data_IF_926037470739
#
_entry.id   IF_926037470739
#
_cell.length_a   1.000
_cell.length_b   1.000
_cell.length_c   1.000
_cell.angle_alpha   90.00
_cell.angle_beta   90.00
_cell.angle_gamma   90.00
#
_symmetry.space_group_name_H-M   'P 1'
#
loop_
_entity.id
_entity.type
_entity.pdbx_description
1 polymer ?
#
# COMPACT_ATOMS: atom_id res chain seq x y z
N UNK A 1 1.51 6.03 7.15
CA UNK A 1 -0.18 5.30 6.57
C UNK A 1 -1.01 6.62 6.76
N UNK A 2 -0.87 7.49 7.39
CA UNK A 2 -1.88 8.32 7.17
C UNK A 2 -1.87 9.46 5.77
N UNK A 3 -0.71 9.58 5.50
CA UNK A 3 -0.32 9.91 4.40
C UNK A 3 -0.65 9.41 3.27
N UNK A 4 -0.86 7.68 3.05
CA UNK A 4 -0.92 7.41 1.67
C UNK A 4 -2.44 6.93 1.94
N UNK A 5 -3.05 7.17 2.63
CA UNK A 5 -4.75 7.11 3.14
C UNK A 5 -4.80 8.62 2.46
N UNK A 6 -4.53 9.41 2.63
CA UNK A 6 -4.91 10.78 2.55
C UNK A 6 -4.88 11.10 0.85
N UNK A 7 -3.70 10.67 0.38
CA UNK A 7 -3.31 10.84 -0.90
C UNK A 7 -4.18 9.91 -1.63
N UNK A 8 -4.32 8.75 -1.48
CA UNK A 8 -5.48 7.99 -2.29
C UNK A 8 -7.05 8.18 -2.46
N UNK A 9 -7.31 8.93 -1.52
CA UNK A 9 -8.40 9.57 -0.66
C UNK A 9 -8.70 10.81 -1.97
N UNK A 10 -7.57 11.71 -1.98
CA UNK A 10 -7.39 12.15 -2.66
C UNK A 10 -7.18 12.03 -4.50
N UNK A 11 -7.54 10.95 -4.94
CA UNK A 11 -6.97 10.43 -5.96
C UNK A 11 -6.11 10.81 -6.82
N UNK A 12 -4.51 10.55 -5.75
CA UNK A 12 -3.10 11.07 -5.93
C UNK A 12 -2.36 9.80 -5.88
N UNK A 13 -2.19 8.67 -6.89
CA UNK A 13 -1.46 7.77 -6.63
C UNK A 13 -0.03 7.68 -6.49
N UNK A 14 0.22 9.08 -7.40
CA UNK A 14 1.78 9.47 -7.42
C UNK A 14 2.26 9.81 -6.02
N UNK A 15 1.19 10.42 -5.43
CA UNK A 15 1.53 10.58 -3.84
C UNK A 15 1.63 9.33 -3.11
N UNK A 16 0.60 8.22 -3.21
CA UNK A 16 0.52 7.66 -2.53
C UNK A 16 1.89 6.38 -2.76
N UNK A 17 2.47 6.59 -4.07
CA UNK A 17 3.64 5.69 -4.20
C UNK A 17 4.82 6.00 -3.36
N UNK A 18 4.73 7.49 -2.85
CA UNK A 18 5.70 7.86 -2.40
C UNK A 18 6.13 7.21 -1.02
N UNK A 19 5.39 6.38 -0.38
CA UNK A 19 5.51 5.54 0.66
C UNK A 19 6.45 4.39 0.66
N UNK A 20 5.92 4.08 -0.72
CA UNK A 20 7.32 2.95 -0.86
C UNK A 20 8.28 3.21 -1.26
N UNK A 21 9.34 2.33 -1.43
CA UNK A 21 11.00 2.60 -1.56
C UNK A 21 11.24 2.70 -2.78
N UNK A 22 11.73 3.61 -3.64
CA UNK A 22 11.77 3.64 -5.05
C UNK A 22 13.54 2.81 -5.71
N UNK A 23 12.56 1.11 -5.41
CA UNK A 23 13.96 0.63 -5.83
C UNK A 23 13.19 -0.62 -6.63
N UNK A 24 14.07 -1.52 -7.22
CA UNK A 24 14.05 -2.65 -8.45
C UNK A 24 13.65 -3.91 -7.09
N UNK A 25 14.16 -3.23 -5.64
CA UNK A 25 13.66 -4.08 -5.00
C UNK A 25 12.57 -4.43 -4.09
N UNK A 26 11.81 -3.62 -4.57
CA UNK A 26 10.61 -3.41 -3.79
C UNK A 26 9.26 -4.47 -4.00
N UNK A 27 8.57 -5.30 -3.18
CA UNK A 27 7.80 -6.54 -3.69
C UNK A 27 6.67 -6.02 -3.16
N UNK A 28 5.60 -5.86 -4.05
CA UNK A 28 4.25 -6.14 -3.63
C UNK A 28 3.33 -7.55 -4.54
N UNK A 29 3.11 -7.74 -2.90
CA UNK A 29 2.42 -9.48 -3.52
C UNK A 29 0.56 -9.40 -3.68
N UNK A 30 0.14 -9.24 -4.32
CA UNK A 30 -1.32 -9.29 -4.19
C UNK A 30 -2.17 -10.69 -4.58
N UNK A 31 -3.44 -10.14 -4.84
CA UNK A 31 -4.53 -11.34 -5.38
C UNK A 31 -3.88 -11.72 -6.53
N UNK A 32 -3.37 -11.20 -7.77
CA UNK A 32 -2.34 -12.24 -8.57
C UNK A 32 -1.39 -12.21 -8.71
N UNK A 33 -0.78 -12.22 -7.61
CA UNK A 33 1.08 -12.97 -7.26
C UNK A 33 1.36 -11.53 -7.04
N UNK A 34 3.47 -11.93 -7.00
CA UNK A 34 4.14 -10.94 -7.15
C UNK A 34 4.25 -9.61 -7.84
N UNK A 35 4.69 -8.43 -7.61
CA UNK A 35 5.18 -7.57 -8.68
C UNK A 35 6.25 -7.29 -8.22
N UNK A 36 7.18 -6.71 -8.81
CA UNK A 36 8.85 -6.54 -8.34
C UNK A 36 8.92 -5.02 -8.85
N UNK A 37 9.72 -4.35 -7.72
CA UNK A 37 10.10 -2.67 -8.15
C UNK A 37 8.57 -1.78 -8.26
N UNK A 38 9.08 -0.68 -8.34
CA UNK A 38 8.45 0.66 -7.78
C UNK A 38 7.85 1.05 -8.88
N UNK A 39 8.60 1.06 -10.42
CA UNK A 39 7.84 1.17 -11.34
C UNK A 39 6.35 0.23 -11.68
N UNK A 40 6.81 -0.90 -11.48
CA UNK A 40 5.80 -2.07 -11.92
C UNK A 40 4.74 -1.83 -11.42
N UNK A 41 5.29 -1.70 -9.63
CA UNK A 41 3.81 -1.46 -8.91
C UNK A 41 3.22 -0.16 -9.04
N UNK A 42 3.81 1.18 -9.17
CA UNK A 42 3.00 2.36 -9.72
C UNK A 42 2.00 2.01 -10.75
N UNK A 43 2.80 1.16 -12.10
CA UNK A 43 2.08 0.88 -13.13
C UNK A 43 0.96 -0.12 -12.91
N UNK A 44 0.77 -0.57 -11.61
CA UNK A 44 -0.57 -1.90 -11.59
C UNK A 44 -1.17 -0.88 -11.26
N UNK A 45 -0.85 -0.09 -10.07
CA UNK A 45 -1.98 0.60 -9.37
C UNK A 45 -2.45 1.58 -10.18
N UNK A 46 -1.66 2.35 -11.09
CA UNK A 46 -2.53 2.79 -12.52
C UNK A 46 -3.36 2.38 -13.12
N UNK A 47 -3.14 1.07 -13.53
CA UNK A 47 -3.91 0.48 -14.68
C UNK A 47 -5.14 -0.28 -13.74
N UNK A 48 -5.19 -0.44 -12.69
CA UNK A 48 -6.23 -1.33 -11.65
C UNK A 48 -7.57 -0.19 -11.43
N UNK A 49 -6.35 1.50 -11.23
CA UNK A 49 -7.57 2.46 -10.51
C UNK A 49 -7.29 3.66 -11.34
N UNK A 50 -7.69 3.71 -12.59
CA UNK A 50 -7.74 4.55 -13.20
C UNK A 50 -8.36 6.21 -12.85
N UNK A 51 -9.31 5.92 -12.03
CA UNK A 51 -10.31 7.31 -11.60
C UNK A 51 -10.18 7.15 -9.99
N UNK A 52 -10.71 7.93 -9.79
CA UNK A 52 -11.34 8.20 -8.44
C UNK A 52 -12.33 7.35 -7.96
N UNK A 53 -13.31 7.39 -9.09
CA UNK A 53 -14.90 6.22 -8.79
C UNK A 53 -14.16 5.02 -8.48
N UNK A 54 -13.12 4.27 -9.18
CA UNK A 54 -12.41 2.94 -9.45
C UNK A 54 -12.08 2.79 -7.61
N UNK A 55 -11.30 4.14 -7.19
CA UNK A 55 -10.54 4.00 -5.96
C UNK A 55 -10.80 4.09 -5.05
N UNK A 56 -12.21 4.88 -5.00
CA UNK A 56 -13.29 5.03 -3.55
C UNK A 56 -12.32 5.47 -2.64
N UNK A 57 -13.49 5.71 -1.66
CA UNK A 57 -12.65 5.90 -0.49
C UNK A 57 -12.03 5.11 0.79
N UNK A 58 -10.35 5.21 1.15
CA UNK A 58 -9.61 4.29 1.79
C UNK A 58 -9.68 4.17 3.03
N UNK A 59 -9.87 3.56 4.31
CA UNK A 59 -9.54 3.61 5.26
C UNK A 59 -8.83 2.52 5.80
N UNK A 60 -7.77 2.35 6.42
CA UNK A 60 -6.88 1.13 7.13
C UNK A 60 -6.76 1.38 8.08
N UNK A 61 -6.90 0.52 8.96
CA UNK A 61 -7.03 0.01 10.64
C UNK A 61 -5.50 -0.93 10.35
N UNK A 62 -4.96 -0.22 11.89
CA UNK A 62 -3.50 -1.29 12.30
C UNK A 62 -4.06 -2.22 13.16
N UNK A 63 -3.63 -3.31 12.77
CA UNK A 63 -3.94 -4.54 13.91
C UNK A 63 -2.74 -4.40 14.80
N UNK A 64 -1.48 -4.72 14.44
CA UNK A 64 -0.13 -5.20 15.06
C UNK A 64 1.22 -4.09 14.31
N UNK A 65 1.64 -3.37 15.22
CA UNK A 65 2.85 -3.14 14.42
C UNK A 65 4.14 -3.13 15.63
N UNK A 66 5.01 -4.09 15.04
CA UNK A 66 6.59 -4.13 16.02
C UNK A 66 7.39 -3.20 15.23
N UNK A 67 8.43 -3.12 16.40
CA UNK A 67 9.80 -2.90 15.82
C UNK A 67 10.49 -4.19 15.58
N UNK A 68 11.11 -4.42 14.41
CA UNK A 68 12.23 -5.59 14.57
C UNK A 68 13.45 -5.21 14.70
N UNK A 69 13.78 -4.21 14.59
CA UNK A 69 15.22 -3.20 14.34
C UNK A 69 15.17 -1.88 14.79
N UNK A 70 16.26 -1.47 14.97
CA UNK A 70 16.56 0.16 14.89
C UNK A 70 15.53 0.88 13.53
N UNK A 71 16.17 0.11 12.26
CA UNK A 71 15.85 0.44 11.20
C UNK A 71 14.49 -0.17 10.01
N UNK A 72 13.82 -1.38 11.05
CA UNK A 72 13.11 -1.98 10.84
C UNK A 72 11.83 -2.39 11.20
N UNK A 73 10.67 -2.11 10.72
CA UNK A 73 9.41 -2.58 11.21
C UNK A 73 8.33 -3.23 10.55
N UNK A 74 7.34 -4.19 11.30
CA UNK A 74 6.48 -5.16 10.61
C UNK A 74 4.83 -4.46 11.07
N UNK A 75 3.92 -4.85 10.30
CA UNK A 75 2.83 -3.58 10.28
C UNK A 75 1.97 -5.19 9.62
N UNK A 76 0.76 -5.05 10.39
CA UNK A 76 -0.36 -5.73 10.47
C UNK A 76 -1.52 -5.28 10.06
N UNK A 77 -2.12 -5.01 9.14
CA UNK A 77 -2.93 -4.27 9.15
C UNK A 77 -4.56 -4.41 8.03
N UNK A 78 -5.58 -3.71 7.78
CA UNK A 78 -6.54 -4.21 7.49
C UNK A 78 -6.76 -2.77 6.28
N UNK A 79 -7.78 -2.78 5.30
CA UNK A 79 -8.23 -1.66 4.05
C UNK A 79 -9.39 -2.02 3.86
N UNK A 80 -9.85 -0.89 3.82
CA UNK A 80 -11.29 -0.97 3.32
C UNK A 80 -11.35 0.12 2.17
N UNK A 81 -12.41 -0.56 1.04
CA UNK A 81 -12.38 0.85 0.32
C UNK A 81 -13.36 0.50 -0.19
N UNK A 82 -14.40 1.52 0.21
CA UNK A 82 -15.82 1.91 0.53
C UNK A 82 -15.93 2.84 -1.60
N UNK A 83 -16.77 2.17 -2.23
CA UNK A 83 -16.76 2.27 -3.45
C UNK A 83 -18.35 2.33 -3.72
N UNK A 84 -19.10 3.27 -4.73
CA UNK A 84 -20.23 3.52 -5.42
C UNK A 84 -20.72 2.38 -6.08
N UNK A 85 -20.11 1.36 -6.71
CA UNK A 85 -20.05 0.18 -7.41
C UNK A 85 -19.73 -1.79 -5.95
N UNK A 86 -19.17 -1.38 -5.71
CA UNK A 86 -18.65 -2.29 -4.78
C UNK A 86 -17.40 -2.43 -3.75
N UNK A 87 -17.66 -2.99 -2.60
CA UNK A 87 -16.62 -2.35 -1.65
C UNK A 87 -15.55 -3.30 -1.71
N UNK A 88 -14.59 -3.13 -1.23
CA UNK A 88 -13.58 -3.97 -1.82
C UNK A 88 -12.68 -3.88 0.09
N UNK A 89 -12.38 -5.37 0.08
CA UNK A 89 -11.64 -4.90 1.82
C UNK A 89 -10.57 -6.18 1.97
N UNK A 90 -9.45 -6.30 3.27
CA UNK A 90 -8.70 -7.57 3.01
C UNK A 90 -7.91 -6.98 3.73
N UNK A 91 -6.64 -7.66 4.27
CA UNK A 91 -5.57 -7.62 5.45
C UNK A 91 -4.44 -7.67 4.52
N UNK A 92 -3.67 -6.82 4.94
CA UNK A 92 -2.13 -6.82 4.70
C UNK A 92 -0.78 -7.15 5.73
N UNK A 93 0.25 -7.00 5.27
CA UNK A 93 1.19 -6.98 6.14
C UNK A 93 2.41 -5.87 5.05
N UNK A 94 3.03 -5.56 5.89
CA UNK A 94 4.03 -4.65 5.11
C UNK A 94 5.61 -4.40 6.40
N UNK A 95 6.27 -5.02 5.39
CA UNK A 95 8.05 -4.76 6.27
C UNK A 95 8.36 -3.00 5.53
N UNK A 96 8.92 -2.23 6.77
CA UNK A 96 9.42 -1.12 6.68
C UNK A 96 10.80 -0.68 7.02
N UNK A 97 11.12 -0.10 5.81
CA UNK A 97 12.91 0.18 6.58
C UNK A 97 13.27 1.61 6.50
N UNK A 98 13.79 2.00 7.61
CA UNK A 98 14.07 3.43 7.84
C UNK A 98 15.56 3.80 6.55
N UNK A 99 15.56 4.60 5.95
CA UNK A 99 16.56 4.85 4.99
C UNK A 99 16.40 6.42 5.28
N UNK A 100 17.51 7.39 5.61
CA UNK A 100 17.91 8.92 5.13
C UNK A 100 16.43 9.02 6.51
N UNK A 101 16.55 8.43 7.75
CA UNK A 101 15.39 9.23 8.44
C UNK A 101 14.11 9.55 8.20
N UNK A 102 13.52 8.24 6.90
CA UNK A 102 12.32 8.22 6.20
C UNK A 102 12.40 6.50 6.63
N UNK A 103 10.77 6.20 6.79
CA UNK A 103 10.12 5.37 6.84
C UNK A 103 9.80 4.49 5.85
N UNK A 104 9.82 3.62 4.57
CA UNK A 104 9.80 3.67 3.73
C UNK A 104 8.92 2.02 3.42
N UNK A 105 8.24 1.57 2.64
CA UNK A 105 7.88 0.16 2.57
C UNK A 105 8.68 -0.11 1.45
N UNK A 106 9.07 -1.47 1.62
CA UNK A 106 10.07 -2.32 0.88
C UNK A 106 9.43 -3.84 0.41
N UNK A 107 7.73 -3.89 1.80
CA UNK A 107 7.33 -5.14 1.11
C UNK A 107 6.33 -5.15 1.41
N UNK A 108 4.82 -5.37 0.42
CA UNK A 108 3.59 -5.64 0.76
C UNK A 108 3.33 -6.49 0.61
N UNK A 109 2.51 -7.39 1.18
CA UNK A 109 1.51 -8.83 1.08
C UNK A 109 -0.01 -8.39 1.31
N UNK A 110 -0.72 -8.17 0.00
CA UNK A 110 -2.09 -7.56 -0.05
C UNK A 110 -3.19 -8.96 -0.19
N UNK A 111 -4.18 -9.12 0.84
CA UNK A 111 -5.07 -10.19 0.69
C UNK A 111 -6.43 -9.41 0.19
N UNK A 112 -7.20 -9.91 -0.73
CA UNK A 112 -8.63 -10.07 -0.97
C UNK A 112 -9.82 -10.63 -0.34
N UNK A 113 -10.42 -10.10 0.76
CA UNK A 113 -11.53 -10.73 1.28
C UNK A 113 -12.76 -10.59 0.50
N UNK A 114 -12.38 -9.47 -0.20
CA UNK A 114 -13.78 -9.20 -1.46
C UNK A 114 -13.33 -8.56 -2.56
#
# INVERSE_FOLDING_TARGET
MKFQENAWNSGDINSFMEGYIKSDELVFSGKSGPVYGWNETKNRYLKNYPDTQTMGQLKFTVNKIRSVSSDVAFLIGEYYLTRSTEDSYGHFTLFWKKINNRWLIISDHTTAAK
#
